data_IF_957950901518
#
_entry.id   IF_957950901518
#
_cell.length_a   1.000
_cell.length_b   1.000
_cell.length_c   1.000
_cell.angle_alpha   90.00
_cell.angle_beta   90.00
_cell.angle_gamma   90.00
#
_symmetry.space_group_name_H-M   'P 1'
#
loop_
_entity.id
_entity.type
_entity.pdbx_description
1 polymer ?
#
# COMPACT_ATOMS: atom_id res chain seq x y z
N UNK A 1 32.81 12.25 -10.31
CA UNK A 1 31.07 11.92 -9.83
C UNK A 1 30.92 10.59 -11.15
N UNK A 2 30.41 10.79 -12.15
CA UNK A 2 30.24 9.76 -12.80
C UNK A 2 31.10 8.20 -12.81
N UNK A 3 31.64 8.29 -12.61
CA UNK A 3 32.55 7.14 -11.83
C UNK A 3 32.07 6.32 -10.82
N UNK A 4 32.12 7.09 -9.63
CA UNK A 4 31.46 6.78 -8.62
C UNK A 4 30.79 6.08 -8.45
N UNK A 5 29.43 7.27 -9.04
CA UNK A 5 28.06 6.98 -8.80
C UNK A 5 27.66 5.48 -9.52
N UNK A 6 28.37 5.10 -11.00
CA UNK A 6 28.36 3.86 -11.61
C UNK A 6 29.11 3.00 -11.12
N UNK A 7 30.18 3.01 -10.21
CA UNK A 7 30.62 1.93 -8.84
C UNK A 7 29.73 1.52 -8.02
N UNK A 8 29.21 2.74 -7.07
CA UNK A 8 28.42 2.23 -6.31
C UNK A 8 26.95 1.35 -6.96
N UNK A 9 26.59 1.83 -7.78
CA UNK A 9 25.41 1.24 -8.60
C UNK A 9 25.85 -0.03 -8.93
N UNK A 10 26.95 -0.53 -9.30
CA UNK A 10 27.64 -1.55 -9.57
C UNK A 10 27.47 -2.58 -8.66
N UNK A 11 28.01 -2.21 -7.46
CA UNK A 11 27.92 -2.84 -6.25
C UNK A 11 26.99 -2.96 -5.76
N UNK A 12 25.79 -2.27 -5.42
CA UNK A 12 25.04 -2.18 -5.39
C UNK A 12 23.99 -3.65 -5.74
N UNK A 13 23.78 -3.76 -7.38
CA UNK A 13 23.48 -4.41 -8.03
C UNK A 13 24.02 -5.53 -8.00
N UNK A 14 25.29 -6.01 -7.88
CA UNK A 14 25.28 -7.46 -7.71
C UNK A 14 25.64 -7.61 -6.29
N UNK A 15 25.05 -7.33 -5.13
CA UNK A 15 24.28 -7.88 -3.52
C UNK A 15 23.33 -8.25 -3.82
N UNK A 16 23.36 -9.65 -3.05
CA UNK A 16 22.38 -10.66 -2.88
C UNK A 16 20.81 -9.39 -1.78
N UNK A 17 21.90 -8.88 -1.08
CA UNK A 17 20.80 -7.77 -0.49
C UNK A 17 19.68 -7.34 -1.19
N UNK A 18 19.52 -6.93 -2.60
CA UNK A 18 18.60 -5.79 -3.14
C UNK A 18 17.24 -7.41 -3.75
N UNK A 19 17.98 -8.22 -4.28
CA UNK A 19 17.45 -9.36 -4.56
C UNK A 19 16.74 -9.69 -3.26
N UNK A 20 17.33 -10.16 -1.77
CA UNK A 20 16.52 -10.40 -0.67
C UNK A 20 15.21 -9.35 -0.52
N UNK A 21 15.47 -8.18 -0.78
CA UNK A 21 14.53 -6.76 -0.79
C UNK A 21 13.54 -7.00 -1.61
N UNK A 22 13.19 -7.33 -2.75
CA UNK A 22 12.54 -7.19 -3.72
C UNK A 22 11.62 -8.30 -3.63
N UNK A 23 12.70 -9.65 -3.34
CA UNK A 23 11.31 -11.16 -2.10
C UNK A 23 10.51 -10.72 -1.34
N UNK A 24 11.16 -10.03 -0.33
CA UNK A 24 10.59 -8.99 0.49
C UNK A 24 8.89 -8.38 -0.05
N UNK A 25 9.80 -7.21 -0.83
CA UNK A 25 8.45 -6.61 -1.42
C UNK A 25 7.66 -7.21 -2.11
N UNK A 26 7.94 -8.50 -2.97
CA UNK A 26 6.92 -9.30 -3.72
C UNK A 26 6.03 -9.77 -2.56
N UNK A 27 6.73 -10.46 -1.27
CA UNK A 27 6.07 -11.12 -0.24
C UNK A 27 5.20 -10.33 0.69
N UNK A 28 5.37 -9.16 0.76
CA UNK A 28 4.56 -7.93 1.29
C UNK A 28 3.42 -7.79 0.66
N UNK A 29 3.62 -7.89 -1.39
CA UNK A 29 2.59 -7.46 -1.98
C UNK A 29 1.38 -8.88 -1.86
N UNK A 30 2.02 -9.84 -2.37
CA UNK A 30 1.20 -10.78 -2.43
C UNK A 30 0.29 -11.15 -0.41
N UNK A 31 0.96 -10.79 0.64
CA UNK A 31 0.48 -10.62 1.51
C UNK A 31 -0.93 -9.73 1.77
N UNK A 32 -0.70 -8.36 1.37
CA UNK A 32 -1.65 -7.65 0.84
C UNK A 32 -2.80 -7.78 0.29
N UNK A 33 -2.41 -8.93 -0.97
CA UNK A 33 -3.81 -9.31 -1.63
C UNK A 33 -4.46 -10.24 -1.07
N UNK A 34 -3.97 -11.24 -0.21
CA UNK A 34 -4.80 -11.86 0.38
C UNK A 34 -5.55 -11.12 1.52
N UNK A 35 -4.67 -10.07 2.44
CA UNK A 35 -5.69 -9.47 2.83
C UNK A 35 -6.86 -8.61 2.72
N UNK A 36 -6.97 -8.31 1.27
CA UNK A 36 -7.63 -7.62 0.15
C UNK A 36 -9.09 -8.84 0.28
N UNK A 37 -8.39 -9.49 0.19
CA UNK A 37 -9.70 -11.05 -0.38
C UNK A 37 -10.19 -11.26 1.09
N UNK A 38 -9.39 -11.39 1.79
CA UNK A 38 -10.34 -11.82 3.85
C UNK A 38 -11.19 -10.55 3.10
N UNK A 39 -11.25 -9.21 3.71
CA UNK A 39 -11.97 -8.00 3.60
C UNK A 39 -13.03 -8.10 2.52
N UNK A 40 -12.62 -8.48 1.24
CA UNK A 40 -13.92 -8.85 0.23
C UNK A 40 -14.89 -9.93 0.96
N UNK A 41 -14.28 -10.80 1.35
CA UNK A 41 -15.39 -12.43 1.74
C UNK A 41 -15.70 -11.55 2.94
N UNK A 42 -15.07 -11.03 3.70
CA UNK A 42 -16.09 -10.38 4.95
C UNK A 42 -16.79 -9.84 4.50
N UNK A 43 -17.07 -8.49 3.95
CA UNK A 43 -17.94 -7.55 3.42
C UNK A 43 -18.89 -7.74 2.72
N UNK A 44 -18.75 -9.18 1.74
CA UNK A 44 -19.88 -10.08 1.12
C UNK A 44 -20.79 -10.51 2.29
N UNK A 45 -19.97 -11.35 3.36
CA UNK A 45 -20.73 -12.16 4.03
C UNK A 45 -22.01 -10.87 5.14
N UNK A 46 -21.44 -10.02 5.25
CA UNK A 46 -21.65 -8.59 5.90
C UNK A 46 -22.90 -7.96 5.28
N UNK A 47 -22.60 -8.20 4.29
CA UNK A 47 -23.87 -7.77 3.28
C UNK A 47 -24.99 -8.74 2.80
N UNK A 48 -24.76 -10.13 3.07
CA UNK A 48 -25.67 -11.14 3.08
C UNK A 48 -26.35 -10.89 4.32
N UNK A 49 -25.99 -11.09 5.24
CA UNK A 49 -26.15 -10.93 6.86
C UNK A 49 -26.80 -9.91 7.22
N UNK A 50 -26.71 -7.80 6.37
CA UNK A 50 -27.68 -7.92 6.76
C UNK A 50 -28.84 -7.63 5.55
N UNK A 51 -28.85 -8.47 4.54
CA UNK A 51 -30.04 -8.38 3.71
C UNK A 51 -31.06 -9.17 4.60
N UNK A 52 -30.39 -10.32 5.44
CA UNK A 52 -31.49 -11.52 5.46
C UNK A 52 -32.08 -10.66 7.04
N UNK A 53 -31.84 -9.65 7.65
CA UNK A 53 -32.45 -8.70 8.49
C UNK A 53 -33.86 -8.11 8.49
N UNK A 54 -33.84 -7.88 6.90
CA UNK A 54 -34.59 -7.05 6.38
C UNK A 54 -36.07 -7.89 5.94
N UNK A 55 -37.08 -7.29 6.39
CA UNK A 55 -38.88 -8.31 6.52
C UNK A 55 -39.02 -8.41 4.48
N UNK A 56 -38.51 -6.99 3.92
CA UNK A 56 -38.72 -6.81 2.50
C UNK A 56 -37.49 -6.25 2.24
N UNK A 57 -37.67 -6.63 0.57
CA UNK A 57 -36.71 -6.00 -0.24
C UNK A 57 -36.69 -4.45 -0.63
N UNK A 58 -37.72 -4.02 -0.56
CA UNK A 58 -38.19 -2.78 -0.58
C UNK A 58 -37.52 -1.90 0.48
N UNK A 59 -38.22 -2.38 1.86
CA UNK A 59 -37.49 -1.64 3.03
C UNK A 59 -35.90 -1.53 3.26
N UNK A 60 -34.68 -2.55 2.59
CA UNK A 60 -33.81 -2.62 2.60
C UNK A 60 -33.08 -1.79 1.58
N UNK A 61 -33.96 -1.70 0.06
CA UNK A 61 -33.52 -0.33 -0.94
C UNK A 61 -33.77 0.81 -0.19
N UNK A 62 -34.83 1.43 0.24
CA UNK A 62 -35.29 2.36 0.99
C UNK A 62 -33.82 3.03 2.01
N UNK A 63 -33.62 2.05 2.77
CA UNK A 63 -32.49 2.05 3.61
C UNK A 63 -31.19 2.08 3.40
N UNK A 64 -31.09 1.57 1.69
CA UNK A 64 -29.57 1.71 0.95
C UNK A 64 -29.28 3.39 0.80
N UNK A 65 -30.44 4.04 0.30
CA UNK A 65 -30.54 5.68 -0.09
C UNK A 65 -30.43 6.43 0.68
N UNK A 66 -30.64 6.06 2.22
CA UNK A 66 -30.69 6.96 3.63
C UNK A 66 -29.04 7.09 3.86
N UNK A 67 -28.70 8.20 4.33
CA UNK A 67 -27.22 7.75 4.89
C UNK A 67 -27.08 6.95 6.08
N UNK A 68 -26.06 7.05 6.19
CA UNK A 68 -25.54 6.35 7.42
C UNK A 68 -24.94 7.57 8.92
N UNK A 69 -25.05 6.97 10.06
CA UNK A 69 -24.46 8.21 11.07
C UNK A 69 -23.80 7.15 11.47
N UNK A 70 -22.10 7.13 12.14
CA UNK A 70 -21.54 6.63 12.92
C UNK A 70 -21.60 7.82 14.16
N UNK A 71 -22.40 7.18 15.20
CA UNK A 71 -22.29 7.51 16.81
C UNK A 71 -21.23 6.83 17.53
N UNK A 72 -20.30 6.98 17.90
CA UNK A 72 -19.37 6.61 19.47
C UNK A 72 -19.91 7.26 20.66
N UNK A 73 -20.73 6.07 21.13
CA UNK A 73 -20.58 6.68 22.79
C UNK A 73 -19.98 6.12 23.38
N UNK A 74 -18.71 6.55 24.06
CA UNK A 74 -18.53 5.90 25.35
C UNK A 74 -19.12 5.95 26.53
N UNK A 75 -19.58 4.26 26.60
CA UNK A 75 -20.23 4.46 28.17
C UNK A 75 -19.02 4.46 29.13
N UNK A 76 -19.42 4.59 30.65
CA UNK A 76 -18.34 5.38 31.53
C UNK A 76 -17.63 3.45 32.01
N UNK A 77 -17.26 3.15 31.49
CA UNK A 77 -16.51 1.89 31.14
C UNK A 77 -15.07 1.66 30.28
N UNK A 78 -14.94 3.10 29.78
CA UNK A 78 -13.90 2.86 28.24
C UNK A 78 -14.04 2.05 27.05
N UNK A 79 -15.41 1.46 26.87
CA UNK A 79 -16.04 0.37 25.76
C UNK A 79 -16.39 1.92 25.06
N UNK A 80 -15.72 1.74 23.45
CA UNK A 80 -16.58 2.67 22.70
C UNK A 80 -17.25 2.05 21.66
N UNK A 81 -18.69 1.88 22.12
CA UNK A 81 -19.56 1.88 21.50
C UNK A 81 -19.86 2.49 20.28
N UNK A 82 -19.65 1.43 19.09
CA UNK A 82 -19.60 2.59 17.74
C UNK A 82 -21.25 1.85 17.40
N UNK A 83 -22.14 2.79 17.26
CA UNK A 83 -23.42 2.05 17.06
C UNK A 83 -23.33 2.70 15.64
N UNK A 84 -24.07 1.97 14.28
CA UNK A 84 -24.71 2.17 13.17
C UNK A 84 -25.93 2.48 12.76
N UNK A 85 -26.17 3.72 13.05
CA UNK A 85 -27.66 3.88 12.56
C UNK A 85 -28.12 3.61 11.41
N UNK A 86 -27.44 2.83 10.26
CA UNK A 86 -28.05 2.58 8.96
C UNK A 86 -26.93 1.32 8.58
N UNK A 87 -27.12 -0.15 8.83
CA UNK A 87 -26.41 -0.84 8.82
C UNK A 87 -26.69 -1.31 7.13
N UNK A 88 -27.80 -0.99 6.54
CA UNK A 88 -27.74 -1.60 4.69
C UNK A 88 -26.86 -0.82 4.44
N UNK A 89 -26.73 0.81 4.51
CA UNK A 89 -25.78 1.62 3.61
C UNK A 89 -24.23 1.39 3.99
N UNK A 90 -24.16 0.81 5.10
CA UNK A 90 -22.63 0.90 5.63
C UNK A 90 -22.64 -0.34 5.13
N UNK A 91 -23.00 -1.24 4.74
CA UNK A 91 -22.50 -2.91 4.36
C UNK A 91 -22.23 -2.95 3.00
N UNK A 92 -22.97 -2.01 2.40
CA UNK A 92 -23.11 -1.68 0.32
C UNK A 92 -21.76 -0.55 0.36
N UNK A 93 -21.57 0.05 1.24
CA UNK A 93 -20.56 1.12 0.91
C UNK A 93 -18.88 0.54 1.21
N UNK A 94 -19.32 -0.60 2.20
CA UNK A 94 -17.88 -1.55 2.76
C UNK A 94 -17.46 -2.37 1.53
N UNK A 95 -18.77 -3.14 1.03
CA UNK A 95 -18.47 -3.78 -0.67
C UNK A 95 -18.00 -3.37 -1.38
N UNK A 96 -18.33 -2.19 -1.70
CA UNK A 96 -18.03 -1.75 -2.86
C UNK A 96 -16.63 -1.26 -3.07
N UNK A 97 -16.47 -0.64 -1.41
CA UNK A 97 -14.49 -0.22 -1.16
C UNK A 97 -13.66 -1.55 -1.20
N UNK A 98 -14.32 -2.89 -0.82
CA UNK A 98 -13.66 -3.77 -0.76
C UNK A 98 -13.48 -4.62 -2.27
N UNK A 99 -14.50 -4.64 -2.77
CA UNK A 99 -14.64 -4.89 -4.74
C UNK A 99 -13.17 -3.73 -4.75
N UNK A 100 -13.50 -2.57 -5.01
CA UNK A 100 -12.50 -1.38 -5.33
C UNK A 100 -10.89 -1.79 -5.03
N UNK A 101 -10.81 -2.13 -3.86
CA UNK A 101 -9.03 -3.06 -3.10
C UNK A 101 -8.79 -3.66 -4.47
N UNK A 102 -9.66 -5.22 -4.38
CA UNK A 102 -9.22 -6.21 -5.70
C UNK A 102 -9.28 -5.54 -7.00
N UNK A 103 -9.53 -3.54 -7.44
CA UNK A 103 -9.57 -3.55 -8.81
C UNK A 103 -7.98 -3.32 -9.13
N UNK A 104 -8.00 -3.12 -10.61
CA UNK A 104 -6.46 -2.56 -11.11
C UNK A 104 -6.36 -1.22 -10.49
N UNK A 105 -7.00 -0.45 -10.18
CA UNK A 105 -6.19 1.15 -9.61
C UNK A 105 -6.45 0.95 -8.12
N UNK A 106 -7.36 0.07 -7.56
CA UNK A 106 -7.84 0.15 -6.35
C UNK A 106 -6.74 -0.54 -5.28
N UNK A 107 -6.38 -1.79 -5.85
CA UNK A 107 -4.91 -2.00 -5.26
C UNK A 107 -4.09 -1.75 -4.76
N UNK A 108 -3.20 -1.40 -6.10
CA UNK A 108 -2.22 -0.30 -5.71
C UNK A 108 -2.23 0.80 -4.62
N UNK A 109 -3.38 1.49 -5.06
CA UNK A 109 -3.79 2.64 -3.82
C UNK A 109 -3.82 1.69 -1.92
N UNK A 110 -4.26 0.51 -2.31
CA UNK A 110 -4.88 -0.09 -0.86
C UNK A 110 -3.25 -0.30 -0.32
N UNK A 111 -2.62 -0.93 -0.88
CA UNK A 111 -1.51 -1.42 -0.77
C UNK A 111 -0.39 0.35 -0.06
N UNK A 112 -0.12 0.66 -0.99
CA UNK A 112 0.61 1.81 -0.98
C UNK A 112 -0.06 2.31 0.31
N UNK A 113 -1.33 2.73 0.65
CA UNK A 113 -2.02 3.35 1.89
C UNK A 113 -1.40 2.61 3.18
N UNK A 114 -2.08 1.23 2.85
CA UNK A 114 -1.64 0.32 4.43
C UNK A 114 -0.29 -0.49 5.05
N UNK A 115 0.38 -0.78 3.41
CA UNK A 115 1.49 -1.66 3.53
C UNK A 115 2.78 -0.26 3.37
N UNK A 116 2.87 0.29 2.26
CA UNK A 116 3.52 1.55 1.60
C UNK A 116 4.01 2.22 2.81
N UNK A 117 3.19 2.87 3.90
CA UNK A 117 3.53 3.83 4.41
C UNK A 117 4.17 3.05 6.06
N UNK A 118 4.23 2.08 6.17
CA UNK A 118 4.50 1.30 7.33
C UNK A 118 5.82 0.74 6.95
N UNK A 119 5.75 -0.41 5.90
CA UNK A 119 6.33 -1.23 5.91
C UNK A 119 7.34 -0.75 4.62
N UNK A 120 7.01 0.35 3.81
CA UNK A 120 8.41 0.59 3.31
C UNK A 120 9.46 1.41 3.62
N UNK A 121 8.84 2.44 4.55
CA UNK A 121 9.94 3.12 5.55
C UNK A 121 10.67 2.24 6.16
N UNK A 122 10.52 1.44 6.51
CA UNK A 122 11.06 0.31 7.62
C UNK A 122 12.14 -0.38 6.81
N UNK A 123 11.70 -1.01 5.70
CA UNK A 123 12.75 -1.43 4.69
C UNK A 123 13.68 -0.10 3.94
N UNK A 124 13.73 0.42 3.82
CA UNK A 124 13.92 2.18 3.42
C UNK A 124 15.14 2.70 4.75
N UNK A 125 14.76 1.92 5.59
CA UNK A 125 15.56 2.67 6.81
C UNK A 125 16.90 1.78 7.14
N UNK A 126 16.66 0.33 6.80
CA UNK A 126 17.21 -0.82 6.89
C UNK A 126 18.32 -0.62 5.82
N UNK A 127 17.84 -0.48 4.08
CA UNK A 127 18.81 0.10 3.40
C UNK A 127 20.02 0.95 3.44
N UNK A 128 19.10 2.43 4.15
CA UNK A 128 20.35 3.40 4.63
C UNK A 128 21.60 2.98 5.30
N UNK A 129 20.95 1.98 6.51
CA UNK A 129 21.90 1.46 7.06
C UNK A 129 22.65 0.96 6.65
N UNK A 130 22.60 0.08 5.81
CA UNK A 130 23.67 -1.39 4.72
C UNK A 130 24.50 0.02 3.93
N UNK A 131 23.90 0.33 3.75
CA UNK A 131 24.55 1.63 2.32
C UNK A 131 25.67 2.58 3.20
N UNK A 132 25.24 3.11 4.45
CA UNK A 132 25.98 3.16 5.43
C UNK A 132 27.53 2.71 6.09
N UNK A 133 27.19 1.32 6.51
CA UNK A 133 28.01 0.17 6.68
C UNK A 133 28.67 0.14 6.04
N UNK A 134 28.36 -0.53 4.82
CA UNK A 134 29.24 -1.41 3.78
C UNK A 134 30.79 -1.43 3.73
N UNK A 135 30.62 0.70 3.32
CA UNK A 135 32.18 0.25 3.31
C UNK A 135 33.59 0.32 4.40
N UNK A 136 32.61 0.42 5.29
CA UNK A 136 33.71 -0.20 7.09
C UNK A 136 34.11 -1.74 7.17
N UNK A 137 33.18 -2.57 6.87
CA UNK A 137 32.66 -3.77 6.63
C UNK A 137 33.56 -4.21 5.62
N UNK A 138 33.35 -3.89 4.44
CA UNK A 138 34.41 -4.15 3.25
C UNK A 138 35.96 -3.45 3.32
N UNK A 139 36.09 -2.77 4.13
CA UNK A 139 37.65 -1.75 4.55
C UNK A 139 37.73 -1.01 3.29
N UNK A 140 36.71 -0.69 2.00
CA UNK A 140 36.84 -0.04 1.05
C UNK A 140 36.96 2.01 1.10
N UNK A 141 36.65 2.12 1.98
CA UNK A 141 36.57 3.77 2.92
C UNK A 141 37.99 3.96 2.91
N UNK A 142 38.70 3.40 2.85
CA UNK A 142 40.34 4.23 2.31
C UNK A 142 40.80 4.32 1.40
N UNK A 143 40.26 3.16 0.60
CA UNK A 143 40.69 3.37 -1.25
C UNK A 143 39.63 4.67 -1.82
N UNK A 144 38.55 4.74 -1.41
CA UNK A 144 37.86 5.65 -1.64
C UNK A 144 38.06 7.25 -1.55
N UNK A 145 38.69 7.25 0.34
CA UNK A 145 39.35 8.63 0.54
C UNK A 145 40.37 9.01 -0.54
N UNK A 146 41.26 7.97 -0.70
CA UNK A 146 42.25 8.34 -1.11
C UNK A 146 42.30 9.32 -3.33
N UNK A 147 41.23 8.89 -3.10
CA UNK A 147 40.52 9.28 -5.20
C UNK A 147 38.98 10.18 -5.48
N UNK A 148 38.48 10.36 -3.74
CA UNK A 148 37.29 10.90 -4.08
C UNK A 148 37.15 12.10 -2.65
N UNK A 149 37.00 13.29 -2.40
CA UNK A 149 36.55 14.07 -1.24
C UNK A 149 35.45 13.09 -0.14
N UNK A 150 35.47 13.36 0.87
CA UNK A 150 34.50 12.78 1.73
C UNK A 150 32.66 13.61 1.03
N UNK A 151 33.08 14.59 0.92
CA UNK A 151 31.48 15.64 0.53
C UNK A 151 30.99 14.27 -0.89
N UNK A 152 31.81 13.98 -1.87
CA UNK A 152 31.82 13.28 -2.98
C UNK A 152 30.86 11.64 -3.08
N UNK A 153 31.71 10.92 -1.65
CA UNK A 153 31.43 9.93 -1.61
C UNK A 153 29.78 9.67 -0.56
N UNK A 154 29.71 10.93 0.52
CA UNK A 154 28.42 11.14 0.68
C UNK A 154 27.32 11.36 -0.48
N UNK A 155 27.00 12.43 -1.30
CA UNK A 155 26.38 12.63 -2.10
C UNK A 155 25.95 11.40 -3.26
N UNK A 156 26.97 10.73 -3.62
CA UNK A 156 26.76 9.44 -4.35
C UNK A 156 25.95 8.29 -3.70
N UNK A 157 26.29 8.40 -2.00
CA UNK A 157 25.43 7.24 -1.54
C UNK A 157 23.94 7.43 -1.37
N UNK A 158 23.70 9.18 -1.18
CA UNK A 158 22.29 9.35 -1.29
C UNK A 158 21.71 9.57 -2.81
N UNK A 159 22.57 9.75 -3.62
CA UNK A 159 22.15 9.61 -4.76
C UNK A 159 21.60 7.98 -5.50
N UNK A 160 22.68 7.25 -4.83
CA UNK A 160 22.09 5.74 -5.17
C UNK A 160 20.87 5.27 -4.17
N UNK A 161 20.73 5.88 -2.90
CA UNK A 161 19.47 5.43 -1.87
C UNK A 161 18.13 6.16 -2.82
N UNK A 162 18.36 7.27 -2.94
CA UNK A 162 17.17 7.79 -3.82
C UNK A 162 16.69 6.91 -4.90
N UNK A 163 17.38 6.68 -5.81
CA UNK A 163 17.78 6.06 -7.03
C UNK A 163 16.71 4.73 -6.85
N UNK A 164 17.61 4.01 -6.04
CA UNK A 164 16.67 2.82 -5.54
C UNK A 164 15.37 2.71 -4.87
N UNK A 165 15.32 3.90 -4.42
CA UNK A 165 13.90 3.77 -3.52
C UNK A 165 13.28 3.61 -4.82
N UNK A 166 13.05 4.95 -5.35
CA UNK A 166 12.97 5.14 -6.58
C UNK A 166 12.30 3.96 -7.88
N UNK A 167 13.22 3.15 -7.52
CA UNK A 167 12.94 2.11 -8.94
C UNK A 167 12.19 1.25 -7.57
N UNK A 168 12.38 0.80 -6.76
CA UNK A 168 11.32 0.10 -5.99
C UNK A 168 10.22 0.45 -5.97
N UNK A 169 9.82 1.61 -5.82
CA UNK A 169 8.36 2.37 -5.45
C UNK A 169 8.01 2.17 -7.19
N UNK A 170 8.38 1.90 -8.44
CA UNK A 170 7.94 1.63 -9.48
C UNK A 170 7.69 0.66 -9.73
N UNK A 171 8.78 -0.43 -9.49
CA UNK A 171 8.81 -1.68 -9.59
C UNK A 171 7.67 -2.53 -8.88
N UNK A 172 7.74 -2.33 -7.42
CA UNK A 172 6.16 -2.30 -6.47
C UNK A 172 4.82 -1.71 -7.19
N UNK A 173 4.62 -0.30 -7.53
CA UNK A 173 3.35 0.00 -8.32
C UNK A 173 2.97 -0.73 -9.27
N UNK A 174 4.09 -1.37 -10.24
CA UNK A 174 3.62 -2.12 -11.58
C UNK A 174 3.21 -3.33 -10.69
N UNK A 175 3.59 -4.01 -9.98
CA UNK A 175 3.28 -5.10 -9.45
C UNK A 175 2.04 -5.77 -8.99
N UNK A 176 1.87 -4.94 -8.17
CA UNK A 176 0.49 -4.46 -7.37
C UNK A 176 -0.49 -3.93 -8.77
N UNK A 177 -0.42 -3.30 -9.91
CA UNK A 177 -1.12 -3.32 -10.99
C UNK A 177 -1.66 -4.48 -11.32
N UNK A 178 -0.60 -5.74 -11.83
CA UNK A 178 -0.60 -6.57 -12.49
C UNK A 178 -1.56 -7.66 -11.61
N UNK A 179 -1.71 -7.38 -10.10
CA UNK A 179 -1.92 -8.18 -9.28
C UNK A 179 -3.08 -7.84 -8.90
N UNK A 180 -3.66 -6.44 -8.97
CA UNK A 180 -5.20 -5.63 -9.19
C UNK A 180 -5.76 -6.64 -9.89
N UNK A 181 -5.27 -5.96 -11.38
CA UNK A 181 -5.90 -6.86 -12.58
C UNK A 181 -6.16 -8.16 -12.58
N UNK A 182 -5.28 -9.08 -11.75
CA UNK A 182 -5.86 -10.45 -12.00
C UNK A 182 -6.61 -10.26 -10.97
N UNK A 183 -6.64 -9.90 -9.36
CA UNK A 183 -8.00 -9.76 -8.62
C UNK A 183 -9.00 -9.97 -8.86
N UNK A 184 -9.41 -9.23 -9.67
CA UNK A 184 -11.03 -8.97 -10.35
C UNK A 184 -11.52 -10.49 -10.50
N UNK A 185 -10.89 -11.58 -11.29
CA UNK A 185 -11.26 -12.68 -11.46
C UNK A 185 -11.61 -13.28 -9.97
N UNK A 186 -11.03 -13.21 -9.15
CA UNK A 186 -11.12 -13.86 -7.90
C UNK A 186 -12.58 -13.52 -6.49
N UNK A 187 -12.94 -12.04 -7.27
CA UNK A 187 -13.98 -11.53 -6.25
C UNK A 187 -15.46 -12.12 -6.56
N UNK A 188 -15.95 -12.45 -5.57
CA UNK A 188 -17.20 -13.06 -5.42
C UNK A 188 -18.29 -12.18 -5.48
N UNK A 189 -18.73 -12.52 -6.73
CA UNK A 189 -19.84 -11.71 -7.25
C UNK A 189 -21.28 -11.53 -6.44
N UNK A 190 -21.60 -10.01 -6.07
CA UNK A 190 -23.09 -10.12 -5.83
C UNK A 190 -23.31 -9.23 -6.75
N UNK A 191 -24.52 -9.11 -7.23
CA UNK A 191 -25.08 -8.29 -8.25
C UNK A 191 -25.94 -6.93 -7.73
N UNK A 192 -25.03 -5.93 -7.46
CA UNK A 192 -25.54 -4.88 -6.78
C UNK A 192 -25.99 -3.88 -7.70
N UNK A 193 -25.86 -4.44 -9.12
CA UNK A 193 -26.14 -3.45 -10.15
C UNK A 193 -27.90 -3.07 -9.85
N UNK A 194 -28.73 -3.72 -9.35
CA UNK A 194 -29.98 -3.53 -9.39
C UNK A 194 -30.49 -2.17 -8.15
N UNK A 195 -29.28 -1.97 -7.52
CA UNK A 195 -29.61 -1.45 -6.08
C UNK A 195 -28.99 0.40 -7.15
N UNK A 196 -29.02 0.11 -8.02
CA UNK A 196 -28.23 1.64 -9.31
C UNK A 196 -26.71 2.02 -8.14
N UNK A 197 -26.58 2.93 -8.79
CA UNK A 197 -24.86 3.45 -8.46
C UNK A 197 -25.32 4.72 -7.19
N UNK A 198 -25.44 3.73 -6.10
CA UNK A 198 -25.85 5.03 -4.86
C UNK A 198 -24.48 5.48 -3.87
N UNK A 199 -23.22 4.50 -4.42
CA UNK A 199 -22.04 4.89 -4.00
C UNK A 199 -20.79 4.59 -5.03
N UNK A 200 -19.79 5.88 -5.36
CA UNK A 200 -18.67 5.45 -5.63
C UNK A 200 -17.89 5.43 -5.84
N UNK A 201 -17.12 4.86 -5.79
CA UNK A 201 -15.35 4.86 -5.40
C UNK A 201 -14.89 5.41 -6.73
N UNK A 202 -14.35 6.70 -5.93
CA UNK A 202 -13.39 7.47 -7.53
C UNK A 202 -11.88 6.67 -7.21
N UNK A 203 -11.76 6.46 -8.30
CA UNK A 203 -10.58 6.03 -8.78
C UNK A 203 -9.56 6.66 -9.80
N UNK A 204 -8.93 7.78 -9.43
CA UNK A 204 -7.71 8.79 -10.63
C UNK A 204 -6.50 7.92 -10.30
N UNK A 205 -5.80 8.06 -11.36
CA UNK A 205 -4.56 7.90 -11.45
C UNK A 205 -3.61 9.01 -10.86
N UNK A 206 -4.18 10.07 -10.89
CA UNK A 206 -4.09 11.49 -10.18
C UNK A 206 -3.54 11.61 -8.63
N UNK A 207 -4.56 10.29 -7.85
CA UNK A 207 -4.60 9.82 -6.43
C UNK A 207 -3.27 9.05 -6.08
N UNK A 208 -3.46 7.93 -7.18
CA UNK A 208 -2.06 6.65 -7.07
C UNK A 208 -0.68 7.86 -7.39
N UNK A 209 -0.34 8.55 -8.00
CA UNK A 209 0.24 9.14 -8.43
C UNK A 209 1.26 10.37 -6.92
N UNK A 210 0.19 10.95 -6.27
CA UNK A 210 0.13 11.61 -5.18
C UNK A 210 0.39 10.85 -3.85
N UNK A 211 -0.24 9.90 -3.82
CA UNK A 211 0.09 8.72 -2.89
C UNK A 211 1.53 7.85 -2.72
N UNK A 212 1.65 7.73 -4.76
CA UNK A 212 3.22 7.32 -4.58
C UNK A 212 4.50 8.24 -4.14
N UNK A 213 4.02 9.48 -4.74
CA UNK A 213 4.91 10.56 -4.05
C UNK A 213 5.19 10.74 -2.50
N UNK A 214 3.48 10.72 -1.95
CA UNK A 214 3.81 10.71 -0.22
C UNK A 214 4.52 9.83 0.23
N UNK A 215 4.62 8.40 -0.19
CA UNK A 215 5.18 7.35 0.47
C UNK A 215 6.65 7.30 -0.03
N UNK A 216 7.31 7.66 -1.26
CA UNK A 216 8.51 8.09 -1.56
C UNK A 216 9.36 8.82 -0.87
N UNK A 217 8.90 10.44 -0.77
CA UNK A 217 8.68 11.15 0.14
C UNK A 217 9.52 10.69 1.73
N UNK A 218 8.57 9.66 2.40
CA UNK A 218 9.09 8.98 3.82
C UNK A 218 10.05 8.20 3.17
N UNK A 219 9.92 7.45 2.38
CA UNK A 219 11.32 6.70 2.40
C UNK A 219 12.33 7.25 2.69
N UNK A 220 12.67 8.53 1.37
CA UNK A 220 13.68 8.99 1.41
C UNK A 220 13.80 9.76 2.78
N UNK A 221 13.50 10.37 3.49
CA UNK A 221 13.25 10.47 4.68
C UNK A 221 14.20 9.80 5.90
N UNK A 222 13.59 8.73 5.61
CA UNK A 222 13.62 7.47 6.51
C UNK A 222 15.38 6.84 6.57
N UNK A 223 15.20 6.37 4.84
CA UNK A 223 16.89 6.15 4.44
C UNK A 223 17.79 7.02 4.53
N UNK A 224 18.08 8.20 4.10
CA UNK A 224 18.78 9.35 4.51
C UNK A 224 19.72 9.75 5.99
#
# INVERSE_FOLDING_TARGET
>A
MKNTLRQEISYLMSSKTLLVGALLLILLLIFGAFQAKITQTSSVMQFKETQKVYNSEQEFENDLHKPYSLSQSTNGQDQVDTSIENSARYSYESLMISNNQMSLLGFPKFFLKYSGLIFLPIISGFLGIFVATYDYKSATYKRKLNHNSWQEILVGKYLVIISVLFIALVFTTLISLVIGGLSVHFIESIDVSKYGSIFEVHNSLLDLAALGLTVFLMDVITAV
#
